data_IF_504751325498
#
_entry.id   IF_504751325498
#
_cell.length_a   1.000
_cell.length_b   1.000
_cell.length_c   1.000
_cell.angle_alpha   90.00
_cell.angle_beta   90.00
_cell.angle_gamma   90.00
#
_symmetry.space_group_name_H-M   'P 1'
#
loop_
_entity.id
_entity.type
_entity.pdbx_description
1 polymer ?
#
# COMPACT_ATOMS: atom_id res chain seq x y z
N UNK A 1 -27.94 9.48 10.29
CA UNK A 1 -27.43 8.78 9.47
C UNK A 1 -26.41 8.68 8.46
N UNK A 2 -25.72 7.72 8.58
CA UNK A 2 -24.38 7.94 7.38
C UNK A 2 -25.96 7.46 6.30
N UNK A 3 -25.32 8.13 5.03
CA UNK A 3 -25.84 7.92 3.68
C UNK A 3 -25.58 6.11 3.13
N UNK A 4 -26.54 5.44 2.71
CA UNK A 4 -26.68 4.00 2.33
C UNK A 4 -25.30 3.96 1.45
N UNK A 5 -25.43 5.49 0.09
CA UNK A 5 -24.33 5.18 -0.89
C UNK A 5 -22.74 5.20 -0.44
N UNK A 6 -22.58 5.99 1.23
CA UNK A 6 -21.53 6.05 2.23
C UNK A 6 -20.91 4.50 2.42
N UNK A 7 -22.06 4.14 3.02
CA UNK A 7 -21.20 2.85 3.50
C UNK A 7 -20.98 1.80 2.52
N UNK A 8 -22.09 1.71 1.43
CA UNK A 8 -21.52 1.08 0.19
C UNK A 8 -20.36 1.24 -0.35
N UNK A 9 -19.90 2.54 -0.41
CA UNK A 9 -19.11 2.80 -1.38
C UNK A 9 -17.73 2.67 -0.35
N UNK A 10 -17.71 2.60 0.63
CA UNK A 10 -16.81 2.57 2.05
C UNK A 10 -16.72 1.00 2.21
N UNK A 11 -17.45 0.08 1.91
CA UNK A 11 -17.70 -1.80 2.09
C UNK A 11 -16.60 -1.66 0.65
N UNK A 12 -17.04 -1.71 -0.40
CA UNK A 12 -16.17 -1.71 -2.13
C UNK A 12 -14.74 -1.17 -1.84
N UNK A 13 -14.57 -0.05 -1.32
CA UNK A 13 -12.95 0.70 -0.65
C UNK A 13 -12.43 -0.76 0.10
N UNK A 14 -12.96 -1.25 0.87
CA UNK A 14 -12.42 -1.78 2.26
C UNK A 14 -12.09 -3.14 1.44
N UNK A 15 -13.48 -4.30 1.02
CA UNK A 15 -13.29 -5.63 0.51
C UNK A 15 -12.70 -5.29 -0.63
N UNK A 16 -13.03 -4.58 -1.66
CA UNK A 16 -12.58 -5.05 -3.41
C UNK A 16 -11.02 -4.65 -3.41
N UNK A 17 -10.57 -3.42 -2.51
CA UNK A 17 -9.17 -2.62 -3.08
C UNK A 17 -8.44 -3.10 -2.02
N UNK A 18 -8.59 -2.36 -0.72
CA UNK A 18 -7.39 -2.67 1.03
C UNK A 18 -7.42 -3.55 0.91
N UNK A 19 -8.62 -5.01 0.78
CA UNK A 19 -8.20 -6.53 1.71
C UNK A 19 -7.52 -7.15 0.16
N UNK A 20 -7.84 -6.91 -0.62
CA UNK A 20 -7.68 -7.81 -1.86
C UNK A 20 -6.03 -6.89 -2.09
N UNK A 21 -5.43 -5.86 -1.98
CA UNK A 21 -4.05 -5.40 -2.30
C UNK A 21 -3.15 -6.45 -0.78
N UNK A 22 -3.61 -6.46 0.22
CA UNK A 22 -3.30 -7.30 1.12
C UNK A 22 -3.29 -8.80 0.96
N UNK A 23 -4.17 -9.32 0.47
CA UNK A 23 -3.85 -10.97 0.41
C UNK A 23 -3.29 -11.06 -0.71
N UNK A 24 -3.14 -10.34 -1.90
CA UNK A 24 -2.22 -10.21 -3.08
C UNK A 24 -0.59 -10.51 -2.00
N UNK A 25 -0.60 -9.35 -1.37
CA UNK A 25 1.08 -8.92 -0.96
C UNK A 25 1.20 -10.45 0.11
N UNK A 26 -0.11 -11.19 1.16
CA UNK A 26 0.67 -11.69 1.95
C UNK A 26 0.83 -13.08 0.98
N UNK A 27 -0.13 -13.35 -0.06
CA UNK A 27 0.41 -14.54 -0.88
C UNK A 27 1.28 -14.94 -1.66
N UNK A 28 2.00 -13.26 -2.14
CA UNK A 28 3.65 -12.96 -2.58
C UNK A 28 4.49 -12.52 -1.75
N UNK A 29 4.24 -12.55 -0.45
CA UNK A 29 5.10 -11.81 0.48
C UNK A 29 6.71 -12.14 0.26
N UNK A 30 7.22 -13.39 0.17
CA UNK A 30 8.49 -13.72 -0.06
C UNK A 30 9.20 -12.96 -1.05
N UNK A 31 8.66 -13.22 -2.13
CA UNK A 31 8.92 -12.41 -3.34
C UNK A 31 8.81 -10.84 -3.01
N UNK A 32 8.16 -10.27 -2.97
CA UNK A 32 8.04 -8.75 -2.77
C UNK A 32 8.78 -8.30 -1.85
N UNK A 33 9.06 -9.42 -0.42
CA UNK A 33 10.09 -8.51 0.34
C UNK A 33 11.49 -8.48 0.08
N UNK A 34 11.70 -9.64 -0.87
CA UNK A 34 13.19 -9.53 -1.67
C UNK A 34 13.59 -8.82 -2.42
N UNK A 35 12.39 -8.01 -3.06
CA UNK A 35 12.41 -6.74 -3.82
C UNK A 35 12.50 -5.32 -3.02
N UNK A 36 11.62 -5.50 -1.99
CA UNK A 36 11.63 -4.64 -0.86
C UNK A 36 12.75 -3.73 -0.27
N UNK A 37 13.62 -5.47 0.29
CA UNK A 37 14.76 -5.22 0.81
C UNK A 37 16.06 -4.58 0.07
N UNK A 38 15.62 -5.07 -1.43
CA UNK A 38 17.02 -4.45 -2.33
C UNK A 38 16.78 -2.46 -2.42
N UNK A 39 15.21 -2.24 -2.60
CA UNK A 39 14.88 -0.37 -2.65
C UNK A 39 15.52 -0.17 -1.32
N UNK A 40 15.04 -0.86 -0.32
CA UNK A 40 15.23 -0.23 1.04
C UNK A 40 16.81 0.45 1.02
N UNK A 41 17.75 -0.97 1.00
CA UNK A 41 19.28 -0.64 0.72
C UNK A 41 19.92 0.12 0.11
N UNK A 42 19.09 0.42 -1.19
CA UNK A 42 19.69 1.42 -2.29
C UNK A 42 19.07 2.74 -2.04
N UNK A 43 18.31 3.21 -0.98
CA UNK A 43 17.59 4.53 -0.70
C UNK A 43 17.91 4.60 0.68
N UNK A 44 18.96 4.56 1.34
CA UNK A 44 19.39 4.79 2.53
C UNK A 44 18.63 4.17 3.68
N UNK A 45 18.10 3.23 3.46
CA UNK A 45 17.36 2.35 4.58
C UNK A 45 16.09 3.06 4.73
N UNK A 46 15.41 3.51 3.88
CA UNK A 46 13.77 4.10 4.21
C UNK A 46 13.46 3.42 2.71
N UNK A 47 12.00 3.47 2.93
CA UNK A 47 10.89 3.29 1.64
C UNK A 47 10.46 4.57 1.36
N UNK A 48 10.81 5.69 2.13
CA UNK A 48 10.21 6.82 1.92
C UNK A 48 11.05 7.68 0.73
N UNK A 49 10.82 7.40 -0.16
CA UNK A 49 11.35 7.23 -1.93
C UNK A 49 10.41 8.75 -2.88
N UNK A 50 11.04 9.75 -2.77
CA UNK A 50 11.11 10.56 -3.54
C UNK A 50 11.24 10.59 -5.03
N UNK A 51 10.63 11.08 -5.98
CA UNK A 51 11.48 11.40 -7.37
C UNK A 51 11.15 13.17 -7.31
N UNK A 52 12.56 13.62 -7.38
CA UNK A 52 12.52 15.19 -7.41
C UNK A 52 12.24 15.24 -5.90
N UNK A 53 11.35 16.61 -6.07
CA UNK A 53 10.52 17.12 -4.80
C UNK A 53 9.86 16.72 -4.03
N UNK A 54 8.67 15.92 -4.65
CA UNK A 54 7.64 14.92 -4.43
C UNK A 54 7.67 13.61 -4.09
N UNK A 55 6.85 13.28 -3.40
CA UNK A 55 6.71 11.94 -1.68
C UNK A 55 5.58 11.64 -1.58
N UNK A 56 4.91 10.47 -1.90
CA UNK A 56 3.99 10.03 -0.64
C UNK A 56 3.55 8.88 -0.86
N UNK A 57 4.99 8.33 -0.14
CA UNK A 57 5.29 6.98 0.40
C UNK A 57 5.07 7.05 1.72
N UNK A 58 4.83 8.26 2.43
CA UNK A 58 4.61 8.42 3.97
C UNK A 58 3.69 7.75 4.00
N UNK A 59 3.48 7.23 5.27
CA UNK A 59 2.36 6.17 6.18
C UNK A 59 1.60 7.39 6.32
N UNK A 60 0.07 7.59 6.75
CA UNK A 60 -0.76 8.52 7.57
C UNK A 60 -1.37 7.74 8.69
#
# INVERSE_FOLDING_TARGET
SLSSDLIETNTMLFSDVLNKDYDDYQNNKREIDAILRRIYRSHNNTLFISEKSSCRNMLI
#
